data_IF_500821023512
#
_entry.id   IF_500821023512
#
_cell.length_a   1.000
_cell.length_b   1.000
_cell.length_c   1.000
_cell.angle_alpha   90.00
_cell.angle_beta   90.00
_cell.angle_gamma   90.00
#
_symmetry.space_group_name_H-M   'P 1'
#
loop_
_entity.id
_entity.type
_entity.pdbx_description
1 polymer ?
#
# COMPACT_ATOMS: atom_id res chain seq x y z
N UNK A 1 0.53 -44.64 -14.30
CA UNK A 1 1.81 -43.16 -14.79
C UNK A 1 0.91 -42.34 -13.42
N UNK A 2 2.03 -41.98 -12.90
CA UNK A 2 1.85 -40.77 -11.53
C UNK A 2 2.13 -39.51 -12.65
N UNK A 3 1.40 -38.76 -12.51
CA UNK A 3 1.12 -37.37 -13.76
C UNK A 3 2.32 -36.54 -12.44
N UNK A 4 3.31 -36.12 -13.22
CA UNK A 4 4.28 -35.20 -12.80
C UNK A 4 4.19 -33.81 -12.33
N UNK A 5 3.06 -33.53 -11.19
CA UNK A 5 2.44 -32.20 -11.33
C UNK A 5 3.88 -31.02 -11.02
N UNK A 6 3.56 -30.36 -11.99
CA UNK A 6 4.52 -28.94 -11.72
C UNK A 6 3.84 -27.81 -11.14
N UNK A 7 4.49 -27.08 -10.26
CA UNK A 7 4.27 -25.90 -9.27
C UNK A 7 4.95 -24.92 -9.99
N UNK A 8 4.51 -23.74 -9.64
CA UNK A 8 4.95 -22.46 -10.78
C UNK A 8 4.52 -21.01 -9.22
N UNK A 9 5.68 -20.54 -9.17
CA UNK A 9 5.68 -19.16 -8.29
C UNK A 9 4.75 -17.98 -9.46
N UNK A 10 4.35 -17.61 -8.94
CA UNK A 10 3.57 -16.44 -9.24
C UNK A 10 3.76 -15.24 -8.39
N UNK A 11 4.08 -13.96 -8.87
CA UNK A 11 3.88 -12.41 -8.36
C UNK A 11 3.00 -11.82 -9.43
N UNK A 12 1.56 -11.94 -8.72
CA UNK A 12 0.43 -11.26 -8.75
C UNK A 12 -0.04 -9.85 -8.84
N UNK A 13 0.28 -9.23 -9.63
CA UNK A 13 -0.05 -7.65 -9.66
C UNK A 13 -1.03 -7.06 -10.16
N UNK A 14 -1.87 -6.68 -8.95
CA UNK A 14 -3.40 -6.24 -9.39
C UNK A 14 -3.95 -5.42 -10.69
N UNK A 15 -2.69 -4.66 -11.06
CA UNK A 15 -3.18 -2.97 -11.56
C UNK A 15 -1.88 -3.32 -12.87
N UNK A 16 -1.96 -2.16 -14.06
CA UNK A 16 -0.82 -1.96 -14.55
C UNK A 16 -0.95 -2.93 -16.27
N UNK A 17 0.24 -2.50 -17.04
CA UNK A 17 0.01 -3.41 -17.85
C UNK A 17 1.78 -3.65 -18.41
N UNK A 18 2.29 -5.06 -17.94
CA UNK A 18 3.64 -5.33 -17.74
C UNK A 18 3.75 -6.64 -18.53
N UNK A 19 2.32 -7.15 -18.99
CA UNK A 19 2.55 -8.40 -19.67
C UNK A 19 3.12 -9.71 -18.67
N UNK A 20 3.18 -10.74 -19.32
CA UNK A 20 3.93 -11.81 -18.50
C UNK A 20 5.19 -11.70 -18.12
N UNK A 21 5.98 -11.39 -16.88
CA UNK A 21 7.64 -11.14 -17.42
C UNK A 21 8.19 -12.54 -16.11
N UNK A 22 9.20 -13.12 -17.18
CA UNK A 22 9.65 -14.86 -16.27
C UNK A 22 11.15 -13.85 -15.52
N UNK A 23 11.29 -14.20 -14.23
CA UNK A 23 11.86 -13.42 -13.19
C UNK A 23 13.14 -14.51 -13.19
N UNK A 24 12.96 -15.89 -13.53
CA UNK A 24 13.70 -17.00 -13.00
C UNK A 24 12.90 -18.12 -12.28
N UNK A 25 13.01 -17.59 -10.86
CA UNK A 25 12.43 -18.54 -10.09
C UNK A 25 10.97 -18.26 -9.58
N UNK A 26 10.19 -17.24 -10.47
CA UNK A 26 8.94 -17.05 -10.40
C UNK A 26 8.44 -16.26 -11.54
N UNK A 27 6.89 -15.96 -11.81
CA UNK A 27 6.55 -15.24 -13.05
C UNK A 27 6.14 -14.03 -12.60
N UNK A 28 5.69 -12.95 -13.44
CA UNK A 28 5.05 -11.84 -12.35
C UNK A 28 4.33 -11.75 -13.66
N UNK A 29 2.89 -11.71 -13.53
CA UNK A 29 1.44 -11.48 -14.16
C UNK A 29 0.91 -9.75 -13.59
N UNK A 30 -0.03 -8.94 -14.64
CA UNK A 30 0.10 -7.94 -14.09
C UNK A 30 -1.11 -7.33 -14.51
N UNK A 31 -2.32 -6.82 -14.05
CA UNK A 31 -4.11 -6.61 -14.41
C UNK A 31 -4.63 -7.43 -14.98
N UNK A 32 -4.84 -7.72 -16.28
CA UNK A 32 -5.90 -8.54 -16.73
C UNK A 32 -5.40 -10.05 -16.87
N UNK A 33 -3.78 -9.87 -17.44
CA UNK A 33 -3.42 -11.19 -17.11
C UNK A 33 -3.25 -12.13 -15.77
N UNK A 34 -3.29 -11.39 -14.92
CA UNK A 34 -2.96 -12.00 -13.52
C UNK A 34 -4.63 -12.53 -12.89
N UNK A 35 -5.51 -11.72 -13.47
CA UNK A 35 -6.65 -11.88 -12.84
C UNK A 35 -7.44 -13.17 -13.65
N UNK A 36 -7.21 -13.06 -14.63
CA UNK A 36 -7.34 -14.30 -15.32
C UNK A 36 -7.05 -15.38 -15.71
N UNK A 37 -5.45 -15.76 -15.06
CA UNK A 37 -5.09 -16.20 -14.49
C UNK A 37 -5.48 -17.17 -13.62
N UNK A 38 -6.03 -16.61 -12.32
CA UNK A 38 -6.79 -16.87 -11.15
C UNK A 38 -8.31 -17.43 -11.39
N UNK A 39 -8.82 -16.36 -11.85
CA UNK A 39 -10.12 -16.26 -12.52
C UNK A 39 -10.60 -17.50 -13.72
N UNK A 40 -9.87 -17.61 -14.26
CA UNK A 40 -10.30 -18.25 -15.60
C UNK A 40 -11.44 -17.23 -17.01
N UNK A 41 -11.48 -16.44 -15.97
CA UNK A 41 -12.29 -15.34 -17.25
C UNK A 41 -11.43 -13.81 -17.31
N UNK A 42 -11.61 -13.65 -18.82
CA UNK A 42 -10.75 -12.83 -19.23
C UNK A 42 -11.26 -11.04 -18.63
N UNK A 43 -12.45 -11.08 -18.40
CA UNK A 43 -13.28 -9.84 -18.10
C UNK A 43 -13.40 -9.54 -16.45
N UNK A 44 -12.83 -10.50 -16.17
CA UNK A 44 -12.84 -10.46 -14.21
C UNK A 44 -12.20 -9.56 -13.82
N UNK A 45 -10.87 -8.78 -14.02
CA UNK A 45 -10.38 -7.03 -13.82
C UNK A 45 -11.32 -6.46 -13.57
N UNK A 46 -12.47 -6.35 -15.15
CA UNK A 46 -13.34 -5.28 -14.97
C UNK A 46 -14.46 -5.58 -13.34
N UNK A 47 -14.62 -6.29 -13.42
CA UNK A 47 -15.46 -6.82 -12.17
C UNK A 47 -15.40 -6.73 -10.97
N UNK A 48 -13.92 -6.82 -10.61
CA UNK A 48 -12.99 -6.38 -9.66
C UNK A 48 -12.47 -4.34 -9.36
N UNK A 49 -12.49 -4.48 -10.37
CA UNK A 49 -12.05 -2.86 -10.32
C UNK A 49 -13.12 -1.63 -10.09
N UNK A 50 -14.31 -2.14 -11.02
CA UNK A 50 -15.50 -0.85 -11.08
C UNK A 50 -15.93 -0.84 -9.88
N UNK A 51 -16.53 -2.07 -8.96
CA UNK A 51 -17.06 -1.82 -7.96
C UNK A 51 -15.55 -0.86 -6.75
N UNK A 52 -14.36 -1.49 -6.67
CA UNK A 52 -13.77 -0.86 -6.18
C UNK A 52 -13.63 0.49 -6.34
N UNK A 53 -13.82 1.15 -7.37
CA UNK A 53 -13.75 2.78 -7.98
C UNK A 53 -15.16 3.28 -7.65
N UNK A 54 -16.20 2.88 -7.57
CA UNK A 54 -17.44 3.22 -7.53
C UNK A 54 -17.50 2.79 -5.67
N UNK A 55 -17.45 2.04 -5.22
CA UNK A 55 -17.55 1.44 -3.62
C UNK A 55 -16.70 2.90 -2.61
N UNK A 56 -15.48 3.22 -3.19
CA UNK A 56 -14.62 3.95 -2.22
C UNK A 56 -15.26 4.95 -2.06
N UNK A 57 -15.91 5.76 -3.18
CA UNK A 57 -16.78 6.99 -3.29
C UNK A 57 -17.65 6.96 -2.00
N UNK A 58 -18.74 5.85 -1.67
CA UNK A 58 -19.19 5.43 -0.53
C UNK A 58 -18.75 6.11 0.67
N UNK A 59 -17.38 5.49 1.07
CA UNK A 59 -16.54 5.74 2.44
C UNK A 59 -15.91 6.77 2.29
N UNK A 60 -15.66 7.73 1.28
CA UNK A 60 -14.69 8.92 1.08
C UNK A 60 -14.98 10.08 1.93
N UNK A 61 -16.49 10.46 2.25
CA UNK A 61 -16.51 11.36 3.68
C UNK A 61 -16.05 10.88 4.98
N UNK A 62 -16.31 9.79 5.24
CA UNK A 62 -16.09 9.22 6.36
C UNK A 62 -14.75 8.82 6.42
N UNK A 63 -13.79 8.45 5.48
CA UNK A 63 -12.68 8.38 5.51
C UNK A 63 -11.78 10.09 5.69
N UNK A 64 -12.31 10.84 4.83
CA UNK A 64 -11.84 11.95 5.10
C UNK A 64 -11.84 12.78 6.76
N UNK A 65 -12.90 12.54 7.42
CA UNK A 65 -13.07 13.01 8.38
C UNK A 65 -12.11 12.16 9.36
N UNK A 66 -11.84 10.99 9.16
CA UNK A 66 -10.69 10.23 10.49
C UNK A 66 -9.11 10.36 9.80
N UNK A 67 -9.08 10.93 8.58
CA UNK A 67 -7.86 11.46 7.94
C UNK A 67 -7.50 12.89 8.63
N UNK A 68 -8.46 13.71 8.81
CA UNK A 68 -8.36 14.89 9.45
C UNK A 68 -8.37 14.78 10.56
N UNK A 69 -8.94 13.85 11.61
CA UNK A 69 -8.64 13.80 12.63
C UNK A 69 -7.29 13.48 12.96
N UNK A 70 -6.89 12.80 12.44
CA UNK A 70 -5.25 11.79 12.56
C UNK A 70 -4.36 13.21 11.89
N UNK A 71 -4.01 13.58 11.08
CA UNK A 71 -4.08 14.87 10.71
C UNK A 71 -3.75 15.94 11.79
N UNK A 72 -4.66 16.08 12.55
CA UNK A 72 -4.66 17.29 13.87
C UNK A 72 -3.71 16.78 15.04
N UNK A 73 -4.07 15.18 15.19
CA UNK A 73 -3.45 14.67 16.20
C UNK A 73 -1.92 14.40 16.40
N UNK A 74 -1.66 13.85 14.87
CA UNK A 74 0.14 14.06 14.44
C UNK A 74 0.50 15.47 14.25
N UNK A 75 -0.16 16.42 13.89
CA UNK A 75 0.10 17.97 14.17
C UNK A 75 0.64 18.01 15.52
N UNK A 76 -0.68 18.28 16.59
CA UNK A 76 -0.54 18.49 17.51
C UNK A 76 0.76 17.67 18.73
N UNK A 77 0.70 16.45 18.37
CA UNK A 77 1.87 15.39 18.89
C UNK A 77 3.32 16.24 18.89
N UNK A 78 3.66 15.90 17.10
CA UNK A 78 4.61 17.02 16.67
C UNK A 78 5.01 18.32 17.30
N UNK A 79 4.13 19.05 17.42
CA UNK A 79 4.14 20.61 17.51
C UNK A 79 4.78 20.14 19.50
N UNK A 80 3.87 19.53 20.36
CA UNK A 80 4.11 19.28 22.00
C UNK A 80 5.51 18.69 21.71
N UNK A 81 5.73 17.65 21.27
CA UNK A 81 7.17 17.09 21.06
C UNK A 81 8.46 17.44 20.95
N UNK A 82 8.53 18.41 19.51
CA UNK A 82 9.49 18.84 18.41
C UNK A 82 9.27 20.09 18.32
N UNK A 83 8.69 21.17 18.34
CA UNK A 83 8.93 22.63 18.14
C UNK A 83 8.46 23.54 19.76
N UNK A 84 9.39 24.36 19.82
CA UNK A 84 9.56 25.35 20.85
C UNK A 84 8.34 26.09 20.97
N UNK A 85 9.15 27.14 22.29
CA UNK A 85 7.67 27.49 22.84
C UNK A 85 7.40 29.09 21.13
N UNK A 86 8.04 29.48 20.65
CA UNK A 86 8.21 30.18 19.40
C UNK A 86 7.60 29.48 18.12
N UNK A 87 7.43 28.77 18.33
CA UNK A 87 6.64 27.90 17.62
C UNK A 87 7.84 27.15 16.39
N UNK A 88 9.44 27.65 16.31
CA UNK A 88 10.10 27.01 15.78
C UNK A 88 10.13 25.71 16.26
N UNK A 89 10.98 25.15 15.16
CA UNK A 89 11.09 23.56 15.17
C UNK A 89 12.57 23.33 15.93
N UNK A 90 12.79 22.19 17.12
CA UNK A 90 13.60 22.14 17.70
C UNK A 90 14.21 20.69 17.15
N UNK A 91 15.13 21.51 15.79
CA UNK A 91 15.92 20.42 15.02
C UNK A 91 16.80 19.13 15.57
N UNK A 92 17.29 19.68 16.77
CA UNK A 92 18.21 18.62 17.15
C UNK A 92 17.68 17.49 17.81
N UNK A 93 16.27 18.19 18.53
CA UNK A 93 15.49 17.01 19.20
C UNK A 93 15.16 16.34 17.93
N UNK A 94 14.65 16.29 17.29
CA UNK A 94 14.09 16.14 16.30
C UNK A 94 15.22 14.52 15.67
N UNK A 95 16.09 15.25 15.18
CA UNK A 95 17.63 14.21 14.55
C UNK A 95 18.10 13.40 15.85
N UNK A 96 17.67 13.46 16.99
CA UNK A 96 17.98 12.50 17.89
C UNK A 96 17.19 11.49 17.68
N UNK A 97 15.55 11.86 18.51
CA UNK A 97 14.67 11.14 18.28
C UNK A 97 14.61 9.86 16.56
N UNK A 98 14.96 10.50 16.04
CA UNK A 98 15.33 9.78 14.46
C UNK A 98 15.87 8.76 13.82
N UNK A 99 17.27 9.58 14.24
CA UNK A 99 18.60 8.87 13.58
C UNK A 99 19.59 8.36 14.98
N UNK A 100 19.52 8.73 16.14
CA UNK A 100 20.11 8.19 17.30
C UNK A 100 20.00 6.73 17.27
N UNK A 101 21.26 6.16 18.04
CA UNK A 101 21.28 4.66 18.17
C UNK A 101 20.66 3.87 19.52
N UNK A 102 20.30 5.13 20.41
CA UNK A 102 19.19 4.70 21.30
C UNK A 102 18.00 4.57 21.14
N UNK A 103 17.31 3.48 21.68
CA UNK A 103 16.36 2.87 21.22
C UNK A 103 15.20 4.33 22.45
N UNK A 104 13.98 4.51 21.51
CA UNK A 104 13.24 5.13 22.19
C UNK A 104 12.73 4.50 23.58
N UNK A 105 12.22 5.20 24.66
CA UNK A 105 11.70 4.61 25.75
C UNK A 105 10.40 3.67 25.90
#
# INVERSE_FOLDING_TARGET
QKELYRSIFVEGCCYGKCGIVNKGVYYKYCGKEFWELISGIESFYIDVVEPIGRNAKEKNETYKKEYDKLINRLVKEFTNSFCKDDGSVSWEKLLKFNSSTEKSP
#
